data_IF_188597861993
#
_entry.id   IF_188597861993
#
_cell.length_a   1.000
_cell.length_b   1.000
_cell.length_c   1.000
_cell.angle_alpha   90.00
_cell.angle_beta   90.00
_cell.angle_gamma   90.00
#
_symmetry.space_group_name_H-M   'P 1'
#
loop_
_entity.id
_entity.type
_entity.pdbx_description
1 polymer ?
#
# COMPACT_ATOMS: atom_id res chain seq x y z
N UNK A 1 -6.94 -10.40 -3.07
CA UNK A 1 -6.63 -9.15 -3.30
C UNK A 1 -6.39 -8.84 -1.77
N UNK A 2 -5.16 -7.43 -1.97
CA UNK A 2 -5.43 -6.70 -0.23
C UNK A 2 -5.81 -5.65 -0.35
N UNK A 3 -6.80 -5.38 0.44
CA UNK A 3 -7.66 -4.08 0.58
C UNK A 3 -7.17 -2.96 1.86
N UNK A 4 -6.66 -1.82 1.46
CA UNK A 4 -6.35 -0.42 2.70
C UNK A 4 -8.13 -0.73 3.26
N UNK A 5 -7.56 -0.88 4.70
CA UNK A 5 -8.82 -0.67 5.59
C UNK A 5 -7.99 0.04 6.81
N UNK A 6 -7.42 1.41 7.02
CA UNK A 6 -6.44 1.27 8.04
C UNK A 6 -5.27 1.03 8.08
N UNK A 7 -5.69 -0.62 8.87
CA UNK A 7 -4.45 -1.40 9.00
C UNK A 7 -4.30 -2.31 7.54
N UNK A 8 -4.85 -2.63 6.55
CA UNK A 8 -4.90 -3.22 5.69
C UNK A 8 -5.47 -5.04 5.74
N UNK A 9 -6.06 -5.31 4.96
CA UNK A 9 -6.06 -7.10 4.77
C UNK A 9 -6.32 -7.56 4.01
N UNK A 10 -5.99 -9.01 3.94
CA UNK A 10 -6.44 -9.67 2.87
C UNK A 10 -8.05 -9.12 2.60
N UNK A 11 -8.22 -9.95 1.25
CA UNK A 11 -9.18 -10.29 0.80
C UNK A 11 -9.75 -11.56 0.16
N UNK A 12 -9.91 -12.64 0.42
CA UNK A 12 -10.34 -14.52 -0.15
C UNK A 12 -12.08 -14.07 -0.57
N UNK A 13 -12.15 -14.07 -1.82
CA UNK A 13 -12.85 -14.78 -2.70
C UNK A 13 -12.88 -15.76 -3.43
N UNK A 14 -13.90 -16.89 -3.49
CA UNK A 14 -14.30 -17.84 -4.46
C UNK A 14 -14.46 -17.28 -6.02
N UNK A 15 -13.63 -18.34 -6.95
CA UNK A 15 -14.43 -18.24 -8.57
C UNK A 15 -15.54 -17.92 -8.14
N UNK A 16 -16.56 -18.51 -7.86
CA UNK A 16 -17.87 -18.72 -7.87
C UNK A 16 -18.22 -16.91 -7.39
N UNK A 17 -17.83 -16.59 -6.39
CA UNK A 17 -18.45 -15.33 -5.54
C UNK A 17 -17.88 -14.39 -6.81
N UNK A 18 -16.96 -14.46 -7.40
CA UNK A 18 -16.44 -13.37 -8.74
C UNK A 18 -17.38 -13.63 -9.66
N UNK A 19 -18.15 -14.99 -10.10
CA UNK A 19 -19.04 -15.47 -11.10
C UNK A 19 -18.10 -15.75 -12.24
N UNK A 20 -16.77 -16.21 -11.93
CA UNK A 20 -15.69 -16.54 -12.82
C UNK A 20 -15.41 -18.44 -13.55
N UNK A 21 -16.60 -18.74 -12.75
CA UNK A 21 -17.18 -20.13 -13.14
C UNK A 21 -17.32 -20.30 -14.60
N UNK A 22 -16.99 -21.63 -14.86
CA UNK A 22 -17.45 -21.96 -16.46
C UNK A 22 -18.89 -21.62 -17.02
N UNK A 23 -19.18 -21.13 -17.66
CA UNK A 23 -20.31 -20.38 -18.27
C UNK A 23 -20.61 -21.32 -19.65
N UNK A 24 -21.81 -21.47 -19.80
CA UNK A 24 -22.38 -22.35 -21.08
C UNK A 24 -22.03 -21.10 -22.43
N UNK A 25 -21.83 -20.32 -22.05
CA UNK A 25 -21.48 -19.17 -23.41
C UNK A 25 -19.94 -18.10 -22.50
N UNK A 26 -18.92 -19.54 -23.42
CA UNK A 26 -17.99 -19.40 -23.33
C UNK A 26 -16.95 -18.16 -23.87
N UNK A 27 -17.70 -17.67 -24.84
CA UNK A 27 -17.26 -15.94 -25.49
C UNK A 27 -17.71 -15.15 -24.65
N UNK A 28 -18.34 -15.69 -23.14
CA UNK A 28 -18.96 -14.03 -21.87
C UNK A 28 -17.16 -14.39 -21.57
N UNK A 29 -16.57 -13.22 -21.31
CA UNK A 29 -15.21 -13.17 -20.54
C UNK A 29 -15.69 -12.41 -19.68
N UNK A 30 -15.71 -13.03 -18.44
CA UNK A 30 -16.38 -12.45 -16.92
C UNK A 30 -15.00 -12.31 -16.33
N UNK A 31 -14.66 -10.84 -15.76
CA UNK A 31 -13.37 -10.35 -15.56
C UNK A 31 -13.86 -9.58 -13.74
N UNK A 32 -12.98 -9.78 -12.98
CA UNK A 32 -13.07 -8.56 -11.83
C UNK A 32 -11.97 -8.06 -11.38
N UNK A 33 -12.30 -6.53 -12.31
CA UNK A 33 -10.78 -5.60 -12.33
C UNK A 33 -10.88 -4.82 -10.42
N UNK A 34 -9.74 -4.09 -10.44
CA UNK A 34 -9.58 -3.11 -9.14
C UNK A 34 -8.45 -2.65 -9.14
N UNK A 35 -8.06 -1.47 -8.92
CA UNK A 35 -6.79 -1.12 -9.42
C UNK A 35 -7.18 0.60 -8.54
N UNK A 36 -6.28 1.49 -8.82
CA UNK A 36 -6.34 2.83 -8.04
C UNK A 36 -6.31 4.09 -9.22
N UNK A 37 -6.77 5.12 -9.63
CA UNK A 37 -6.67 6.38 -10.05
C UNK A 37 -5.83 6.92 -9.25
N UNK A 38 -5.04 8.10 -10.00
CA UNK A 38 -4.72 9.00 -9.23
C UNK A 38 -3.09 8.85 -8.83
N UNK A 39 -2.62 9.76 -8.08
CA UNK A 39 -1.18 9.86 -7.89
C UNK A 39 -1.16 8.52 -5.64
N UNK A 40 -2.07 8.54 -5.19
CA UNK A 40 -1.68 7.61 -4.42
C UNK A 40 -2.24 6.03 -5.10
N UNK A 41 -1.24 5.32 -5.11
CA UNK A 41 -1.06 3.82 -5.45
C UNK A 41 -2.01 3.31 -4.57
N UNK A 42 -2.23 3.23 -3.19
CA UNK A 42 -2.74 2.45 -1.80
C UNK A 42 -3.73 2.92 -1.58
N UNK A 43 -4.86 3.60 -2.48
CA UNK A 43 -5.80 4.17 -2.26
C UNK A 43 -7.29 3.05 -2.45
N UNK A 44 -7.89 1.95 -1.03
CA UNK A 44 -8.35 1.70 -1.22
C UNK A 44 -8.13 -0.22 -1.23
N UNK A 45 -7.13 -0.53 -2.68
CA UNK A 45 -6.27 -1.95 -2.79
C UNK A 45 -4.79 -1.34 -2.58
N UNK A 46 -4.28 -2.68 -2.07
CA UNK A 46 -2.89 -2.30 -3.02
C UNK A 46 -2.65 -3.10 -3.79
N UNK A 47 -1.33 -2.44 -4.68
CA UNK A 47 -1.13 -3.08 -6.05
C UNK A 47 -0.57 -4.77 -5.71
N UNK A 48 -1.57 -6.04 -5.03
CA UNK A 48 -0.95 -6.92 -5.26
C UNK A 48 -2.33 -7.82 -5.55
N UNK A 49 -1.93 -9.02 -6.37
CA UNK A 49 -2.92 -9.98 -6.38
C UNK A 49 -2.39 -11.52 -5.67
N UNK A 50 -3.42 -12.32 -5.86
CA UNK A 50 -2.96 -13.83 -6.06
C UNK A 50 -4.26 -14.56 -6.32
N UNK A 51 -3.83 -15.94 -6.90
CA UNK A 51 -4.82 -16.89 -6.96
C UNK A 51 -4.31 -17.83 -7.15
N UNK A 52 -5.12 -18.73 -5.85
CA UNK A 52 -4.93 -20.20 -5.28
C UNK A 52 -5.56 -21.35 -5.68
N UNK A 53 -4.83 -22.69 -6.41
CA UNK A 53 -5.62 -24.06 -6.68
C UNK A 53 -5.27 -24.23 -4.95
N UNK A 54 -6.56 -24.67 -4.57
CA UNK A 54 -6.64 -24.89 -2.83
C UNK A 54 -6.54 -26.81 -3.29
N UNK A 55 -6.79 -27.11 -4.13
CA UNK A 55 -6.81 -28.72 -4.17
C UNK A 55 -5.29 -28.84 -4.49
N UNK A 56 -4.75 -27.94 -5.47
CA UNK A 56 -3.23 -28.39 -5.67
C UNK A 56 -2.36 -27.82 -5.09
N UNK A 57 -2.76 -27.17 -3.87
CA UNK A 57 -2.01 -26.53 -2.90
C UNK A 57 -0.64 -25.08 -3.08
N UNK A 58 -1.19 -24.52 -4.43
CA UNK A 58 -0.96 -24.34 -5.20
C UNK A 58 -0.99 -22.57 -5.38
N UNK A 59 0.08 -21.51 -4.87
CA UNK A 59 -0.37 -20.03 -4.97
C UNK A 59 0.61 -19.62 -6.18
N UNK A 60 0.02 -18.24 -7.10
CA UNK A 60 0.08 -17.76 -7.76
C UNK A 60 0.30 -16.17 -7.51
N UNK A 61 0.69 -15.50 -7.15
CA UNK A 61 1.00 -13.83 -6.89
C UNK A 61 1.37 -12.70 -7.42
N UNK A 62 0.99 -12.02 -7.40
CA UNK A 62 2.07 -10.74 -8.35
C UNK A 62 1.66 -9.49 -7.21
N UNK A 63 2.80 -8.75 -6.81
CA UNK A 63 2.79 -7.42 -6.71
C UNK A 63 3.23 -6.71 -7.34
N UNK A 64 2.50 -5.19 -7.99
CA UNK A 64 3.39 -4.12 -8.85
C UNK A 64 4.43 -3.32 -7.79
N UNK A 65 5.35 -2.74 -8.34
CA UNK A 65 5.75 -1.83 -7.83
C UNK A 65 5.37 -0.30 -8.68
N UNK A 66 4.99 0.05 -8.46
CA UNK A 66 4.14 1.32 -9.00
C UNK A 66 3.76 2.44 -8.03
N UNK A 67 4.21 3.51 -8.15
CA UNK A 67 4.04 5.01 -7.69
C UNK A 67 2.77 5.83 -8.69
N UNK A 68 1.70 5.15 -8.90
CA UNK A 68 0.49 6.10 -9.91
C UNK A 68 -0.25 5.15 -9.98
N UNK A 69 -0.94 5.66 -10.56
CA UNK A 69 -2.07 4.90 -11.23
C UNK A 69 -2.02 3.52 -11.84
N UNK A 70 -2.54 2.34 -11.48
CA UNK A 70 -2.49 0.75 -11.94
C UNK A 70 -3.92 -0.01 -11.81
N UNK A 71 -3.63 -1.07 -12.63
CA UNK A 71 -4.76 -1.88 -12.06
C UNK A 71 -4.66 -3.34 -12.27
N UNK A 72 -5.39 -4.25 -12.09
CA UNK A 72 -5.27 -5.60 -11.53
C UNK A 72 -6.70 -6.11 -12.03
N UNK A 73 -6.35 -7.34 -12.90
CA UNK A 73 -7.83 -8.10 -13.38
C UNK A 73 -7.56 -9.08 -13.07
N UNK A 74 -8.51 -9.95 -12.48
CA UNK A 74 -8.68 -11.62 -12.20
C UNK A 74 -10.21 -12.25 -13.45
N UNK A 75 -10.07 -12.74 -14.00
CA UNK A 75 -10.62 -13.09 -15.46
C UNK A 75 -10.56 -14.83 -15.67
N UNK A 76 -11.37 -15.79 -15.88
CA UNK A 76 -11.22 -16.94 -16.43
C UNK A 76 -11.15 -16.90 -17.86
N UNK A 77 -10.13 -17.67 -18.53
CA UNK A 77 -9.64 -17.89 -19.97
C UNK A 77 -9.54 -19.48 -19.97
N UNK A 78 -10.40 -19.81 -20.72
CA UNK A 78 -10.72 -21.30 -20.96
C UNK A 78 -11.04 -22.50 -19.75
N UNK A 79 -10.26 -23.10 -19.42
CA UNK A 79 -10.11 -24.33 -18.22
C UNK A 79 -10.12 -23.23 -16.79
N UNK A 80 -8.92 -22.39 -16.80
CA UNK A 80 -8.28 -21.84 -15.62
C UNK A 80 -8.58 -20.06 -15.19
N UNK A 81 -8.19 -20.38 -14.27
CA UNK A 81 -8.04 -18.57 -13.47
C UNK A 81 -6.80 -17.96 -13.74
N UNK A 82 -6.83 -16.59 -14.68
CA UNK A 82 -5.72 -15.64 -15.29
C UNK A 82 -5.81 -14.66 -14.35
N UNK A 83 -4.47 -14.32 -14.33
CA UNK A 83 -4.53 -12.66 -13.83
C UNK A 83 -3.83 -11.48 -14.28
N UNK A 84 -3.61 -10.57 -14.75
CA UNK A 84 -3.11 -9.13 -15.23
C UNK A 84 -3.29 -8.39 -14.31
N UNK A 85 -2.39 -7.30 -14.88
CA UNK A 85 -2.29 -6.29 -14.28
C UNK A 85 -0.94 -5.33 -14.74
N UNK A 86 -0.91 -4.06 -14.08
CA UNK A 86 0.22 -3.00 -14.80
C UNK A 86 -0.44 -1.75 -14.41
N UNK A 87 0.44 -0.99 -15.32
CA UNK A 87 -0.29 0.55 -15.67
C UNK A 87 -1.93 0.57 -15.83
N UNK A 88 -2.49 1.69 -15.52
CA UNK A 88 -4.02 2.11 -16.02
C UNK A 88 -3.64 1.62 -17.50
N UNK A 89 -5.06 1.89 -18.07
CA UNK A 89 -5.28 1.90 -19.49
C UNK A 89 -6.29 2.86 -20.00
N UNK A 90 -6.13 2.85 -21.26
CA UNK A 90 -7.34 3.85 -21.90
C UNK A 90 -8.61 3.67 -21.27
N UNK A 91 -9.18 2.44 -20.51
CA UNK A 91 -10.54 2.04 -20.24
C UNK A 91 -10.49 2.19 -18.59
N UNK A 92 -9.49 2.14 -18.13
CA UNK A 92 -9.44 2.40 -17.04
C UNK A 92 -7.79 3.69 -16.60
N UNK A 93 -8.38 4.60 -16.18
CA UNK A 93 -7.78 5.64 -16.11
C UNK A 93 -7.07 6.83 -16.91
N UNK A 94 -8.17 6.53 -18.21
CA UNK A 94 -7.83 6.69 -19.40
C UNK A 94 -6.27 7.59 -19.47
N UNK A 95 -5.44 6.51 -19.38
CA UNK A 95 -3.90 6.87 -19.72
C UNK A 95 -3.77 6.01 -20.73
N UNK A 96 -2.64 6.43 -21.90
CA UNK A 96 -2.08 6.36 -23.11
C UNK A 96 -0.51 7.04 -23.01
N UNK A 97 0.37 6.12 -23.87
CA UNK A 97 1.94 6.31 -23.90
C UNK A 97 2.12 6.09 -25.39
N UNK A 98 1.78 7.24 -26.22
CA UNK A 98 2.31 7.19 -27.47
C UNK A 98 4.28 6.56 -27.91
N UNK A 99 4.52 5.82 -28.21
CA UNK A 99 5.51 5.44 -28.70
C UNK A 99 5.83 5.63 -30.15
N UNK A 100 7.07 6.73 -30.80
CA UNK A 100 7.51 6.73 -31.71
C UNK A 100 8.44 5.73 -32.56
N UNK A 101 8.41 5.61 -33.91
CA UNK A 101 9.95 4.00 -34.10
C UNK A 101 10.84 4.67 -33.43
N UNK A 102 11.99 4.33 -33.25
CA UNK A 102 13.34 4.22 -32.15
C UNK A 102 12.89 4.40 -30.24
N UNK A 103 11.84 4.53 -29.95
CA UNK A 103 11.37 5.73 -28.46
C UNK A 103 11.55 4.29 -27.74
N UNK A 104 11.78 4.14 -26.73
CA UNK A 104 11.11 3.02 -25.74
C UNK A 104 10.80 3.51 -24.64
N UNK A 105 9.58 2.55 -23.83
CA UNK A 105 9.42 2.66 -22.32
C UNK A 105 9.34 1.77 -21.35
N UNK A 106 9.96 1.89 -20.65
CA UNK A 106 9.83 1.06 -19.51
C UNK A 106 8.61 0.98 -18.48
N UNK A 107 8.03 0.31 -18.03
CA UNK A 107 6.85 -0.32 -17.35
C UNK A 107 7.80 0.00 -15.55
N UNK A 108 6.74 0.30 -14.75
CA UNK A 108 7.25 -0.06 -13.48
C UNK A 108 7.11 -1.63 -13.95
N UNK A 109 7.71 -2.69 -12.51
CA UNK A 109 7.69 -3.62 -12.67
C UNK A 109 6.94 -4.40 -11.76
N UNK A 110 6.97 -5.66 -12.08
CA UNK A 110 6.03 -6.84 -11.67
C UNK A 110 7.05 -7.73 -11.57
N UNK A 111 6.58 -8.13 -9.74
CA UNK A 111 7.07 -9.16 -9.11
C UNK A 111 5.97 -10.20 -8.64
N UNK A 112 6.69 -11.30 -9.42
CA UNK A 112 5.90 -12.42 -9.25
C UNK A 112 6.30 -13.55 -8.46
N UNK A 113 5.53 -14.50 -7.64
CA UNK A 113 6.75 -15.23 -7.06
C UNK A 113 4.57 -16.72 -7.23
N UNK A 114 5.55 -17.86 -7.02
CA UNK A 114 4.41 -19.47 -7.11
C UNK A 114 5.63 -19.98 -6.23
N UNK A 115 4.47 -20.77 -5.17
CA UNK A 115 4.69 -21.81 -4.29
C UNK A 115 3.48 -22.23 -3.87
N UNK A 116 3.91 -23.76 -3.35
CA UNK A 116 3.19 -24.38 -2.91
C UNK A 116 3.02 -24.48 -1.46
N UNK A 117 2.09 -24.91 -0.81
CA UNK A 117 1.73 -25.23 0.80
C UNK A 117 2.92 -25.69 1.59
N UNK A 118 3.39 -24.81 2.67
CA UNK A 118 4.12 -25.04 3.62
C UNK A 118 3.49 -24.81 4.55
N UNK A 119 3.53 -25.83 5.55
CA UNK A 119 2.88 -26.30 6.94
C UNK A 119 3.45 -25.40 7.90
N UNK A 120 4.15 -24.99 7.51
CA UNK A 120 5.71 -23.98 8.46
C UNK A 120 5.17 -22.87 8.27
N UNK A 121 4.71 -22.08 7.09
CA UNK A 121 4.56 -20.17 6.78
C UNK A 121 3.25 -19.93 6.85
N UNK A 122 1.84 -21.02 7.75
CA UNK A 122 0.71 -21.03 7.87
C UNK A 122 -0.45 -21.21 6.83
N UNK A 123 -0.71 -20.42 5.81
CA UNK A 123 -1.25 -20.53 4.65
C UNK A 123 -0.51 -20.29 3.27
N UNK A 124 -0.97 -20.70 1.93
CA UNK A 124 -0.29 -20.66 1.26
C UNK A 124 0.25 -19.41 0.43
N UNK A 125 -0.87 -18.13 0.75
CA UNK A 125 -1.19 -16.97 0.77
C UNK A 125 0.18 -16.00 1.21
N UNK A 126 0.04 -16.58 2.71
CA UNK A 126 0.95 -15.93 3.40
C UNK A 126 2.22 -16.15 2.85
N UNK A 127 2.42 -17.31 2.85
CA UNK A 127 3.85 -18.18 2.55
C UNK A 127 4.37 -17.18 1.24
N UNK A 128 3.53 -16.94 -0.01
CA UNK A 128 3.70 -16.19 -0.91
C UNK A 128 4.18 -14.89 -0.63
N UNK A 129 3.35 -13.78 0.08
CA UNK A 129 3.58 -12.87 1.04
C UNK A 129 4.52 -12.69 1.29
N UNK A 130 5.32 -13.84 2.32
CA UNK A 130 6.99 -14.08 2.65
C UNK A 130 7.54 -13.89 1.85
N UNK A 131 7.78 -14.47 1.05
CA UNK A 131 8.48 -14.29 -0.08
C UNK A 131 8.83 -13.12 -1.04
N UNK A 132 7.58 -12.45 -1.62
CA UNK A 132 7.26 -11.20 -1.81
C UNK A 132 8.28 -10.26 -0.92
N UNK A 133 7.92 -10.51 0.54
CA UNK A 133 8.81 -9.34 1.13
C UNK A 133 10.51 -9.64 1.46
N UNK A 134 10.38 -11.22 1.23
CA UNK A 134 12.15 -11.47 1.43
C UNK A 134 13.08 -11.34 -0.07
N UNK A 135 12.12 -10.76 -1.45
CA UNK A 135 12.44 -10.13 -2.24
C UNK A 135 12.60 -8.79 -1.99
N UNK A 136 11.37 -7.86 -1.89
CA UNK A 136 11.75 -6.70 -1.57
C UNK A 136 13.02 -5.95 -0.06
N UNK A 137 12.89 -7.49 0.46
CA UNK A 137 13.82 -6.63 1.72
C UNK A 137 15.78 -6.68 1.00
N UNK A 138 15.64 -7.97 -0.23
CA UNK A 138 16.81 -7.83 -0.26
C UNK A 138 17.36 -6.69 -2.01
N UNK A 139 16.56 -6.54 -2.59
CA UNK A 139 16.06 -5.85 -4.21
C UNK A 139 15.79 -4.38 -3.79
N UNK A 140 14.42 -4.59 -3.42
CA UNK A 140 13.96 -3.00 -3.31
C UNK A 140 14.01 -1.82 -2.03
N UNK A 141 14.46 -2.18 -0.88
CA UNK A 141 14.60 -1.92 0.48
C UNK A 141 16.11 -0.93 0.14
N UNK A 142 16.24 0.24 0.41
CA UNK A 142 17.02 1.21 0.28
C UNK A 142 17.02 1.58 1.31
N UNK A 143 16.20 1.39 2.63
CA UNK A 143 16.40 2.12 3.85
C UNK A 143 17.47 2.69 4.07
N UNK A 144 18.02 3.93 4.39
CA UNK A 144 19.22 4.20 5.36
C UNK A 144 19.59 3.29 6.48
N UNK A 145 20.99 3.20 6.96
CA UNK A 145 21.90 2.29 7.81
C UNK A 145 20.83 2.79 9.24
N UNK A 146 20.69 3.72 9.50
CA UNK A 146 19.79 4.64 10.54
C UNK A 146 18.55 3.72 10.96
N UNK A 147 17.90 3.50 9.41
CA UNK A 147 16.57 2.86 9.74
C UNK A 147 16.41 1.64 9.49
N UNK A 148 17.45 0.72 9.11
CA UNK A 148 17.53 -0.79 8.98
C UNK A 148 17.01 -1.75 10.61
N UNK A 149 17.34 -0.83 11.93
CA UNK A 149 16.95 -1.91 12.82
C UNK A 149 15.67 -1.31 13.49
N UNK A 150 14.65 -0.47 12.39
CA UNK A 150 13.02 -0.40 12.43
C UNK A 150 13.04 0.83 13.79
N UNK A 151 13.87 1.73 14.06
CA UNK A 151 13.67 2.44 15.14
C UNK A 151 12.06 3.00 15.60
N UNK A 152 11.83 2.85 16.99
CA UNK A 152 10.27 3.02 17.31
C UNK A 152 10.49 4.76 17.43
N UNK A 153 9.20 5.30 16.50
CA UNK A 153 8.93 6.51 16.70
C UNK A 153 7.45 7.00 17.05
N UNK A 154 7.47 7.94 18.27
CA UNK A 154 6.15 8.37 18.60
C UNK A 154 5.84 9.79 17.85
N UNK A 155 4.41 9.64 17.51
CA UNK A 155 3.90 10.79 16.93
C UNK A 155 2.66 11.22 18.41
N UNK A 156 2.83 12.53 18.59
CA UNK A 156 2.12 13.00 19.44
C UNK A 156 0.89 13.69 19.37
N UNK A 157 0.36 13.59 17.99
CA UNK A 157 -0.94 14.12 17.67
C UNK A 157 -2.18 13.81 18.28
N UNK A 158 -1.87 12.34 18.63
CA UNK A 158 -3.77 11.45 19.51
C UNK A 158 -3.31 12.01 20.99
N UNK A 159 -2.42 12.31 21.23
CA UNK A 159 -1.77 13.08 22.93
C UNK A 159 -2.49 14.77 22.80
N UNK A 160 -2.54 15.24 21.91
CA UNK A 160 -2.25 16.81 21.78
C UNK A 160 -3.86 16.93 20.98
N UNK A 161 -4.13 16.19 20.29
CA UNK A 161 -5.46 16.13 18.94
C UNK A 161 -4.66 17.81 18.30
N UNK A 162 -3.79 18.15 17.81
CA UNK A 162 -3.17 18.86 16.92
C UNK A 162 -3.49 20.66 17.76
N UNK A 163 -2.88 20.17 19.08
CA UNK A 163 -2.49 21.80 19.70
C UNK A 163 -1.40 21.13 20.38
N UNK A 164 -0.17 20.88 19.82
CA UNK A 164 1.14 21.00 20.36
C UNK A 164 1.61 22.44 20.95
N UNK A 165 1.79 22.58 21.71
CA UNK A 165 2.41 23.26 23.01
C UNK A 165 4.09 23.01 23.17
N UNK A 166 4.81 24.09 23.59
CA UNK A 166 6.34 24.23 23.99
C UNK A 166 6.14 22.89 25.57
N UNK A 167 5.23 23.65 26.46
CA UNK A 167 4.70 22.77 27.78
C UNK A 167 4.45 21.00 27.45
N UNK A 168 3.33 21.38 26.56
CA UNK A 168 2.69 19.89 25.81
C UNK A 168 3.81 18.67 25.50
N UNK A 169 4.65 19.47 24.85
CA UNK A 169 5.48 18.59 24.44
C UNK A 169 6.33 18.10 25.15
N UNK A 170 6.98 19.11 25.83
CA UNK A 170 8.29 19.03 27.23
C UNK A 170 7.36 17.61 28.20
N UNK A 171 5.97 18.20 28.62
CA UNK A 171 5.61 16.93 29.90
C UNK A 171 5.54 15.70 29.19
N UNK A 172 5.15 15.52 27.40
CA UNK A 172 5.43 13.88 27.33
C UNK A 172 6.71 13.49 26.91
N UNK A 173 7.58 13.97 26.10
CA UNK A 173 8.67 13.79 25.89
C UNK A 173 9.56 13.35 27.08
N UNK A 174 9.21 14.17 28.86
CA UNK A 174 9.11 13.79 29.86
C UNK A 174 8.80 12.22 30.30
N UNK A 175 7.93 12.21 29.92
CA UNK A 175 6.82 10.74 30.19
C UNK A 175 7.66 9.58 29.17
N UNK A 176 7.91 10.41 28.35
CA UNK A 176 8.61 9.09 26.83
C UNK A 176 10.03 8.62 27.24
N UNK A 177 10.46 9.57 27.65
CA UNK A 177 12.25 9.51 27.85
C UNK A 177 12.78 8.20 28.69
N UNK A 178 13.58 7.64 27.64
CA UNK A 178 14.31 6.15 28.63
C UNK A 178 13.38 4.83 28.34
N UNK A 179 12.58 5.45 27.19
CA UNK A 179 11.22 4.12 27.16
C UNK A 179 11.56 3.24 26.03
N UNK A 180 12.70 3.67 25.09
CA UNK A 180 13.40 3.18 23.73
C UNK A 180 12.76 3.75 22.55
N UNK A 181 12.29 4.73 22.55
CA UNK A 181 11.77 5.94 21.54
C UNK A 181 13.22 6.70 20.77
N UNK A 182 13.27 6.54 19.52
CA UNK A 182 14.21 7.11 18.59
C UNK A 182 13.65 7.88 18.36
N UNK A 183 12.91 8.75 17.64
CA UNK A 183 11.99 9.97 17.12
C UNK A 183 11.13 10.08 17.77
N UNK A 184 10.71 11.56 17.54
CA UNK A 184 9.54 12.15 18.69
C UNK A 184 8.82 13.56 17.19
N UNK A 185 7.67 13.20 16.72
CA UNK A 185 7.04 13.76 15.96
C UNK A 185 6.30 14.98 16.48
N UNK A 186 6.46 15.83 16.35
CA UNK A 186 5.51 16.95 16.47
C UNK A 186 4.85 17.21 14.94
N UNK A 187 3.47 16.47 15.42
CA UNK A 187 2.41 16.52 14.14
C UNK A 187 1.72 17.80 13.67
N UNK A 188 0.87 18.05 13.03
CA UNK A 188 0.18 19.51 13.14
C UNK A 188 0.18 20.25 13.94
N UNK A 189 -0.47 21.64 13.89
CA UNK A 189 -0.73 22.82 14.76
C UNK A 189 0.02 23.62 15.10
N UNK A 190 1.04 23.04 15.22
CA UNK A 190 2.52 23.76 15.74
C UNK A 190 2.45 25.33 15.16
N UNK A 191 1.95 25.33 13.87
CA UNK A 191 1.91 26.97 12.87
C UNK A 191 0.44 27.50 12.54
N UNK A 192 -0.02 26.93 14.27
CA UNK A 192 -1.67 27.59 14.17
C UNK A 192 -1.67 28.47 15.20
N UNK A 193 -2.70 29.65 14.64
CA UNK A 193 -2.57 31.13 15.31
C UNK A 193 -3.88 30.66 15.93
N UNK A 194 -3.80 31.64 16.90
CA UNK A 194 -4.94 31.81 18.60
C UNK A 194 -6.28 31.68 17.52
N UNK A 195 -7.40 30.82 18.15
CA UNK A 195 -8.44 30.53 17.78
C UNK A 195 -9.06 29.77 16.54
N UNK A 196 -7.73 29.54 15.93
CA UNK A 196 -8.04 28.73 14.20
C UNK A 196 -7.63 27.18 14.48
N UNK A 197 -8.39 26.49 13.93
CA UNK A 197 -8.07 25.09 14.17
C UNK A 197 -7.07 24.51 12.78
N UNK A 198 -6.10 23.76 13.37
CA UNK A 198 -4.86 23.21 12.51
C UNK A 198 -4.81 23.13 10.82
N UNK A 199 -6.49 22.57 10.91
CA UNK A 199 -6.92 22.11 8.93
C UNK A 199 -7.24 23.35 8.66
N UNK A 200 -7.32 24.33 9.12
CA UNK A 200 -7.71 25.65 8.01
C UNK A 200 -6.22 26.74 8.10
N UNK A 201 -5.17 26.38 8.99
CA UNK A 201 -3.92 27.16 8.36
C UNK A 201 -2.93 26.36 8.21
N UNK A 202 -2.88 25.27 7.42
CA UNK A 202 -1.98 24.61 6.42
C UNK A 202 -1.88 25.61 5.45
N UNK A 203 -0.13 25.60 5.11
CA UNK A 203 0.29 26.71 3.75
C UNK A 203 2.01 27.15 4.12
N UNK A 204 2.00 27.71 5.01
CA UNK A 204 3.05 28.63 5.32
C UNK A 204 4.03 27.94 6.34
N UNK A 205 3.42 27.08 7.21
CA UNK A 205 4.48 25.74 8.04
C UNK A 205 5.16 27.34 8.79
N UNK A 206 4.63 28.43 9.59
CA UNK A 206 5.41 29.11 10.32
C UNK A 206 5.17 28.93 11.89
N UNK A 207 6.32 28.71 12.71
CA UNK A 207 6.28 28.06 14.19
C UNK A 207 5.11 29.14 14.80
N UNK A 208 4.33 28.94 15.74
CA UNK A 208 3.65 30.00 16.21
C UNK A 208 4.40 30.30 17.55
N UNK A 209 4.77 31.74 17.93
CA UNK A 209 5.06 31.76 19.12
C UNK A 209 4.85 31.76 20.09
N UNK A 210 3.28 31.88 20.20
CA UNK A 210 2.42 32.07 21.28
C UNK A 210 2.86 30.15 21.66
N UNK A 211 2.21 29.38 20.91
CA UNK A 211 2.63 28.26 21.59
C UNK A 211 4.32 27.26 21.47
N UNK A 212 5.29 28.01 21.03
CA UNK A 212 6.74 27.77 21.22
C UNK A 212 7.33 29.00 21.10
N UNK A 213 6.87 29.87 22.67
CA UNK A 213 8.29 30.62 22.55
C UNK A 213 9.53 30.56 22.50
N UNK A 214 10.40 31.58 22.46
CA UNK A 214 11.46 31.45 21.94
C UNK A 214 12.23 31.22 23.89
#
# INVERSE_FOLDING_TARGET
RSKWSQEGRLVTESAEDLQLEPSWAYWQVNSTRYGQIGSMPVKGYFPFGAVEDTKAGVVWAAQLAIECSWQMEFYRRDDGMAFSGGLADREFGQWMKTIKPGESFTTPEAILTVCCSDERAGSTVDYACQRLTQYAQKYVNAAPESEQHLPILFNEYCTTWGLPSHENIKGILEAVKGKGLEYFVVDCGWFVEEGVHWSRSMGDYVPSDRLFPE
#
